data_IF_212598546180
#
_entry.id   IF_212598546180
#
_cell.length_a   1.000
_cell.length_b   1.000
_cell.length_c   1.000
_cell.angle_alpha   90.00
_cell.angle_beta   90.00
_cell.angle_gamma   90.00
#
_symmetry.space_group_name_H-M   'P 1'
#
loop_
_entity.id
_entity.type
_entity.pdbx_description
1 polymer ?
#
# COMPACT_ATOMS: atom_id res chain seq x y z
N UNK A 1 -1.63 2.50 -27.22
CA UNK A 1 -0.76 3.13 -26.31
C UNK A 1 -1.56 3.76 -25.28
N UNK A 2 -1.43 3.63 -24.10
CA UNK A 2 -2.04 3.78 -23.04
C UNK A 2 -2.60 5.34 -22.80
N UNK A 3 -3.72 5.91 -22.53
CA UNK A 3 -4.31 6.91 -22.84
C UNK A 3 -4.24 7.95 -21.63
N UNK A 4 -3.26 7.50 -20.31
CA UNK A 4 -3.06 7.93 -18.98
C UNK A 4 -4.16 7.94 -18.52
N UNK A 5 -4.31 9.39 -17.45
CA UNK A 5 -4.70 9.70 -16.50
C UNK A 5 -4.87 11.49 -16.63
N UNK A 6 -6.99 11.63 -16.51
CA UNK A 6 -6.93 13.18 -16.81
C UNK A 6 -7.29 13.57 -15.01
N UNK A 7 -6.47 14.08 -14.68
CA UNK A 7 -6.65 15.24 -13.03
C UNK A 7 -7.12 16.42 -13.67
N UNK A 8 -8.06 16.73 -12.73
CA UNK A 8 -9.00 17.81 -12.98
C UNK A 8 -7.96 19.21 -12.05
N UNK A 9 -8.21 20.41 -12.57
CA UNK A 9 -7.26 20.75 -12.53
C UNK A 9 -8.12 22.01 -11.44
N UNK A 10 -9.44 21.75 -10.89
CA UNK A 10 -10.16 22.45 -9.93
C UNK A 10 -10.18 21.89 -8.53
N UNK A 11 -10.65 20.42 -8.80
CA UNK A 11 -10.83 19.63 -7.45
C UNK A 11 -9.88 18.48 -7.48
N UNK A 12 -8.97 18.03 -8.23
CA UNK A 12 -7.94 17.48 -8.05
C UNK A 12 -8.70 16.04 -8.61
N UNK A 13 -9.43 15.61 -8.87
CA UNK A 13 -10.31 14.29 -9.33
C UNK A 13 -9.87 13.66 -10.04
N UNK A 14 -9.40 11.93 -10.32
CA UNK A 14 -8.38 11.39 -11.53
C UNK A 14 -9.92 10.78 -12.22
N UNK A 15 -9.77 11.15 -13.61
CA UNK A 15 -10.77 10.00 -14.40
C UNK A 15 -9.74 9.71 -15.48
N UNK A 16 -10.44 8.11 -16.49
CA UNK A 16 -9.87 7.81 -17.71
C UNK A 16 -10.41 8.54 -18.39
N UNK A 17 -9.89 8.46 -19.35
CA UNK A 17 -9.81 10.03 -20.40
C UNK A 17 -10.83 9.12 -21.56
N UNK A 18 -10.38 7.89 -22.11
CA UNK A 18 -10.56 7.10 -23.27
C UNK A 18 -12.03 6.08 -23.23
N UNK A 19 -12.39 5.70 -24.42
CA UNK A 19 -13.15 4.61 -24.49
C UNK A 19 -13.27 3.17 -24.08
N UNK A 20 -14.20 2.21 -23.38
CA UNK A 20 -15.30 2.78 -23.36
C UNK A 20 -15.35 3.79 -22.11
N UNK A 21 -14.39 4.00 -21.31
CA UNK A 21 -15.13 4.27 -19.71
C UNK A 21 -14.50 5.90 -20.12
N UNK A 22 -15.40 7.05 -20.52
CA UNK A 22 -14.52 8.14 -20.44
C UNK A 22 -15.34 9.02 -18.88
N UNK A 23 -14.81 8.80 -17.88
CA UNK A 23 -15.18 9.48 -16.55
C UNK A 23 -14.44 10.92 -16.56
N UNK A 24 -13.60 11.13 -17.31
CA UNK A 24 -13.15 12.54 -17.09
C UNK A 24 -13.98 13.49 -17.88
N UNK A 25 -14.38 12.82 -19.26
CA UNK A 25 -15.62 13.94 -20.17
C UNK A 25 -16.54 13.89 -19.06
N UNK A 26 -17.29 12.55 -18.35
CA UNK A 26 -18.12 12.82 -17.21
C UNK A 26 -18.43 13.60 -16.30
N UNK A 27 -16.92 13.82 -15.40
CA UNK A 27 -16.52 14.47 -14.19
C UNK A 27 -16.92 16.49 -15.32
N UNK A 28 -16.34 16.37 -16.26
CA UNK A 28 -16.15 17.24 -16.13
C UNK A 28 -17.49 18.15 -16.73
N UNK A 29 -18.60 17.04 -17.45
CA UNK A 29 -20.15 17.67 -17.90
C UNK A 29 -20.93 17.89 -16.35
N UNK A 30 -20.41 16.95 -15.32
CA UNK A 30 -20.79 17.15 -14.07
C UNK A 30 -20.76 18.34 -13.07
N UNK A 31 -19.94 18.31 -13.20
CA UNK A 31 -18.79 19.36 -12.27
C UNK A 31 -18.89 20.67 -13.11
N UNK A 32 -18.75 21.36 -13.91
CA UNK A 32 -18.37 22.08 -14.75
C UNK A 32 -16.85 22.36 -14.94
N UNK A 33 -15.95 21.06 -14.25
CA UNK A 33 -14.51 21.50 -14.41
C UNK A 33 -13.80 21.30 -15.64
N UNK A 34 -13.66 22.07 -16.75
CA UNK A 34 -13.35 21.78 -17.65
C UNK A 34 -11.79 21.60 -18.32
N UNK A 35 -11.11 21.86 -17.13
CA UNK A 35 -9.50 21.83 -17.39
C UNK A 35 -9.03 20.82 -16.58
N UNK A 36 -8.06 19.42 -17.21
CA UNK A 36 -7.59 18.55 -16.75
C UNK A 36 -6.46 18.29 -17.62
N UNK A 37 -5.13 17.85 -15.95
CA UNK A 37 -4.17 18.01 -16.76
C UNK A 37 -3.97 15.65 -16.90
N UNK A 38 -3.55 15.19 -18.26
CA UNK A 38 -3.19 14.45 -18.01
C UNK A 38 -1.79 13.42 -18.18
N UNK A 39 -1.92 12.68 -17.32
CA UNK A 39 -0.38 12.15 -17.07
C UNK A 39 -0.43 11.05 -17.22
N UNK A 40 0.72 10.47 -18.68
CA UNK A 40 1.00 9.35 -19.14
C UNK A 40 1.84 8.89 -18.50
N UNK A 41 2.78 7.19 -18.40
CA UNK A 41 3.63 6.98 -18.32
C UNK A 41 3.88 6.09 -19.51
N UNK A 42 5.40 6.35 -19.90
CA UNK A 42 5.68 5.51 -21.02
C UNK A 42 6.90 4.81 -20.58
N UNK A 43 7.16 3.25 -21.62
CA UNK A 43 8.47 2.65 -20.96
C UNK A 43 9.26 3.87 -21.60
N UNK A 44 10.69 3.49 -21.21
CA UNK A 44 12.29 4.37 -21.71
C UNK A 44 12.57 2.79 -22.46
N UNK A 45 12.55 3.24 -23.95
CA UNK A 45 13.48 1.82 -24.69
C UNK A 45 14.31 1.71 -24.12
N UNK A 46 14.87 0.68 -23.68
CA UNK A 46 16.20 0.30 -23.10
C UNK A 46 16.89 -0.23 -24.55
N UNK A 47 18.20 0.04 -24.92
CA UNK A 47 18.77 -0.88 -26.44
C UNK A 47 19.59 -1.21 -25.40
N UNK A 48 20.15 -1.59 -24.14
CA UNK A 48 20.97 -2.11 -23.47
C UNK A 48 20.37 -3.51 -23.16
N UNK A 49 21.05 -4.76 -24.26
CA UNK A 49 20.64 -6.30 -23.64
C UNK A 49 21.24 -6.30 -22.13
N UNK A 50 20.43 -6.72 -21.02
CA UNK A 50 20.88 -7.24 -19.87
C UNK A 50 22.17 -7.85 -19.84
N UNK A 51 23.07 -7.28 -19.74
CA UNK A 51 24.56 -8.19 -19.42
C UNK A 51 24.21 -9.69 -18.36
N UNK A 52 24.29 -10.59 -18.54
CA UNK A 52 24.31 -12.06 -18.40
C UNK A 52 24.72 -11.88 -16.78
N UNK A 53 23.29 -11.92 -16.19
CA UNK A 53 23.13 -12.20 -14.53
C UNK A 53 24.23 -13.34 -14.15
N UNK A 54 25.06 -13.24 -13.72
CA UNK A 54 25.68 -14.46 -12.99
C UNK A 54 25.60 -14.15 -11.28
N UNK A 55 24.61 -14.19 -10.91
CA UNK A 55 24.54 -13.65 -9.49
C UNK A 55 22.75 -13.47 -9.13
N UNK A 56 22.31 -14.76 -8.57
CA UNK A 56 20.86 -14.81 -8.15
C UNK A 56 20.51 -13.54 -7.54
N UNK A 57 20.72 -12.24 -7.44
CA UNK A 57 20.22 -11.12 -6.73
C UNK A 57 19.10 -10.62 -7.51
N UNK A 58 18.07 -10.42 -7.87
CA UNK A 58 16.92 -9.57 -8.56
C UNK A 58 16.74 -8.50 -7.80
N UNK A 59 17.93 -7.50 -8.53
CA UNK A 59 18.19 -6.03 -7.89
C UNK A 59 16.55 -5.51 -8.63
N UNK A 60 15.66 -5.67 -8.16
CA UNK A 60 14.37 -4.58 -8.65
C UNK A 60 15.08 -2.91 -8.30
N UNK A 61 15.40 -2.90 -9.93
CA UNK A 61 15.53 -1.19 -10.03
C UNK A 61 14.04 -0.66 -10.08
N UNK A 62 14.36 0.77 -9.05
CA UNK A 62 13.59 1.15 -9.01
C UNK A 62 12.69 1.92 -10.35
N UNK A 63 11.27 1.94 -10.12
CA UNK A 63 9.96 1.52 -11.37
C UNK A 63 10.43 3.13 -11.75
N UNK A 64 10.65 4.36 -11.10
CA UNK A 64 11.18 5.27 -12.02
C UNK A 64 12.22 5.30 -12.79
N UNK A 65 13.16 4.28 -12.82
CA UNK A 65 14.41 4.34 -13.87
C UNK A 65 13.80 3.71 -15.34
N UNK A 66 12.65 2.85 -15.73
CA UNK A 66 11.87 2.48 -17.01
C UNK A 66 11.06 3.02 -16.84
N UNK A 67 10.18 4.24 -16.29
CA UNK A 67 9.30 4.95 -16.94
C UNK A 67 9.58 6.61 -17.17
N UNK A 68 9.45 7.19 -17.87
CA UNK A 68 9.27 8.39 -18.62
C UNK A 68 7.45 9.17 -18.40
N UNK A 69 7.71 10.17 -17.75
CA UNK A 69 6.01 10.71 -17.74
C UNK A 69 5.88 11.83 -18.46
N UNK A 70 4.85 11.48 -19.62
CA UNK A 70 4.18 12.65 -20.37
C UNK A 70 3.51 12.97 -19.98
N UNK A 71 3.39 14.76 -19.94
CA UNK A 71 2.01 15.56 -19.53
C UNK A 71 1.38 16.60 -20.38
N UNK A 72 0.25 16.99 -20.86
CA UNK A 72 -0.34 17.90 -21.53
C UNK A 72 -1.68 18.57 -20.55
N UNK A 73 -2.13 19.71 -21.16
CA UNK A 73 -3.29 19.90 -20.36
C UNK A 73 -4.43 19.86 -21.70
N UNK A 74 -5.40 19.37 -20.86
CA UNK A 74 -7.35 19.20 -21.73
C UNK A 74 -8.14 19.53 -21.47
N UNK A 75 -8.86 20.56 -22.49
CA UNK A 75 -10.10 21.23 -22.21
C UNK A 75 -10.98 20.11 -22.64
N UNK A 76 -12.16 19.80 -21.82
CA UNK A 76 -13.24 18.76 -22.07
C UNK A 76 -14.38 20.05 -22.51
N UNK A 77 -14.25 21.08 -22.24
CA UNK A 77 -14.99 22.69 -23.39
C UNK A 77 -14.79 22.38 -24.65
N UNK A 78 -13.15 22.18 -25.15
CA UNK A 78 -13.11 21.93 -26.66
C UNK A 78 -13.38 20.91 -27.30
N UNK A 79 -13.86 20.02 -26.90
CA UNK A 79 -14.57 18.44 -27.14
C UNK A 79 -12.73 17.56 -26.77
N UNK A 80 -12.22 18.30 -25.44
CA UNK A 80 -11.36 17.42 -25.14
C UNK A 80 -9.90 17.54 -25.89
N UNK A 81 -10.05 18.90 -26.87
CA UNK A 81 -8.58 19.04 -27.26
C UNK A 81 -7.22 19.68 -26.30
N UNK A 82 -6.10 19.36 -26.97
CA UNK A 82 -4.73 19.56 -26.24
C UNK A 82 -4.78 21.37 -26.14
N UNK A 83 -4.53 21.83 -25.13
CA UNK A 83 -4.56 22.70 -24.51
C UNK A 83 -2.49 23.20 -25.48
N UNK A 84 -2.31 24.36 -25.92
CA UNK A 84 -0.97 23.81 -26.20
C UNK A 84 -0.45 25.27 -25.68
N UNK A 85 -1.06 26.87 -25.52
CA UNK A 85 -1.06 27.59 -24.70
C UNK A 85 -0.72 28.10 -23.04
N UNK A 86 -0.67 26.91 -22.33
CA UNK A 86 -1.13 26.72 -20.95
C UNK A 86 -0.81 28.20 -20.56
N UNK A 87 -1.75 29.18 -19.33
CA UNK A 87 -1.38 30.14 -18.49
C UNK A 87 -0.46 30.18 -17.72
N UNK A 88 0.47 30.74 -17.36
CA UNK A 88 1.35 30.60 -16.28
C UNK A 88 0.34 30.08 -15.03
N UNK A 89 -0.60 30.67 -14.26
CA UNK A 89 -1.67 30.82 -13.23
C UNK A 89 -2.09 29.00 -12.80
N UNK A 90 -1.83 28.65 -14.48
CA UNK A 90 -2.51 27.22 -14.43
C UNK A 90 -1.29 26.14 -14.75
N UNK A 91 0.03 26.61 -15.43
CA UNK A 91 1.23 25.65 -15.09
C UNK A 91 1.77 25.58 -13.91
N UNK A 92 1.28 26.53 -12.58
CA UNK A 92 1.79 26.83 -11.53
C UNK A 92 0.86 25.55 -10.33
N UNK A 93 -0.28 25.24 -10.93
CA UNK A 93 -1.56 24.24 -10.61
C UNK A 93 -0.80 22.64 -11.27
N UNK A 94 -0.53 22.91 -12.35
CA UNK A 94 0.32 21.57 -12.94
C UNK A 94 1.15 20.70 -12.24
N UNK A 95 2.22 21.98 -12.33
CA UNK A 95 3.78 21.68 -11.38
C UNK A 95 3.20 21.19 -9.39
N UNK A 96 2.18 21.60 -8.96
CA UNK A 96 1.73 21.68 -7.58
C UNK A 96 1.01 19.71 -7.54
N UNK A 97 0.35 19.62 -8.88
CA UNK A 97 0.01 18.38 -9.00
C UNK A 97 0.59 17.80 -8.50
N UNK A 98 1.67 17.39 -9.74
CA UNK A 98 2.76 16.70 -9.98
C UNK A 98 3.52 16.16 -9.19
N UNK A 99 4.26 17.29 -8.25
CA UNK A 99 4.78 17.15 -6.82
C UNK A 99 3.90 16.64 -5.69
N UNK A 100 2.58 16.39 -5.55
CA UNK A 100 1.63 16.20 -4.49
C UNK A 100 1.29 14.41 -4.57
N UNK A 101 1.51 14.11 -6.35
CA UNK A 101 1.68 12.57 -6.75
C UNK A 101 2.59 11.46 -6.08
N UNK A 102 4.11 12.54 -6.20
CA UNK A 102 5.15 12.32 -5.45
C UNK A 102 4.92 11.80 -3.92
N UNK A 103 4.74 13.15 -3.14
CA UNK A 103 4.24 13.00 -1.59
C UNK A 103 3.27 12.33 -1.21
N UNK A 104 2.24 11.77 -2.12
CA UNK A 104 1.15 11.15 -1.59
C UNK A 104 1.96 9.07 -1.58
N UNK A 105 2.99 8.97 -2.65
CA UNK A 105 3.64 7.48 -2.28
C UNK A 105 4.39 7.37 -1.17
N UNK A 106 4.54 8.55 -0.70
CA UNK A 106 5.65 8.45 0.44
C UNK A 106 4.61 8.39 1.62
N UNK A 107 3.31 9.16 2.13
CA UNK A 107 2.19 8.72 2.90
C UNK A 107 2.14 7.47 2.72
N UNK A 108 1.84 6.82 1.76
CA UNK A 108 1.34 5.51 1.62
C UNK A 108 2.55 4.77 2.45
N UNK A 109 3.54 4.56 2.28
CA UNK A 109 4.67 3.94 3.00
C UNK A 109 4.38 4.28 4.46
N UNK A 110 4.58 5.63 4.66
CA UNK A 110 4.16 6.13 6.42
C UNK A 110 2.98 5.01 7.16
N UNK A 111 1.96 4.89 6.26
CA UNK A 111 1.30 4.38 6.75
C UNK A 111 0.86 2.86 7.07
N UNK A 112 1.87 2.72 6.37
CA UNK A 112 2.19 0.92 6.67
C UNK A 112 3.03 0.60 8.02
N UNK A 113 4.13 1.99 8.06
CA UNK A 113 4.37 1.68 9.41
C UNK A 113 3.99 1.36 10.40
N UNK A 114 4.10 0.14 10.86
CA UNK A 114 3.40 0.07 12.13
C UNK A 114 3.75 0.75 13.27
N UNK A 115 2.62 1.49 14.02
CA UNK A 115 2.87 2.60 15.07
C UNK A 115 3.94 2.80 15.99
N UNK A 116 4.92 2.86 15.17
CA UNK A 116 6.30 2.38 16.26
C UNK A 116 6.14 3.69 17.39
N UNK A 117 6.43 3.05 18.66
CA UNK A 117 6.55 3.55 19.94
C UNK A 117 7.53 3.92 20.54
N UNK A 118 7.54 5.05 21.06
CA UNK A 118 8.82 5.57 21.49
C UNK A 118 8.70 4.83 23.35
N UNK A 119 9.94 4.21 23.33
CA UNK A 119 10.62 3.47 24.62
C UNK A 119 11.96 4.48 25.42
N UNK A 120 11.31 4.06 26.79
CA UNK A 120 12.21 5.04 28.06
C UNK A 120 13.77 4.32 27.80
N UNK A 121 14.21 3.89 27.01
CA UNK A 121 15.60 3.23 26.79
C UNK A 121 16.37 4.01 25.81
N UNK A 122 15.58 5.17 25.15
CA UNK A 122 16.40 5.91 24.49
C UNK A 122 16.56 7.32 24.98
N UNK A 123 15.86 7.42 26.44
CA UNK A 123 16.24 8.52 27.55
C UNK A 123 16.90 8.39 28.54
N UNK A 124 18.31 9.32 28.58
CA UNK A 124 19.32 9.23 29.28
C UNK A 124 19.90 7.97 29.17
N UNK A 125 20.19 7.49 27.48
CA UNK A 125 21.45 7.15 27.08
C UNK A 125 23.07 7.45 27.88
N UNK A 126 24.05 6.42 28.08
CA UNK A 126 25.10 7.41 28.21
C UNK A 126 25.83 6.76 27.28
N UNK A 127 26.26 7.73 26.46
CA UNK A 127 26.87 7.39 25.49
C UNK A 127 28.04 7.55 25.45
N UNK A 128 29.50 6.42 25.41
CA UNK A 128 30.86 6.77 25.21
C UNK A 128 31.07 6.22 23.86
N UNK A 129 31.59 6.75 23.06
CA UNK A 129 32.36 6.41 21.76
C UNK A 129 33.63 5.67 21.64
N UNK A 130 33.40 4.44 21.14
CA UNK A 130 34.30 3.44 21.22
C UNK A 130 36.00 4.15 21.17
N UNK A 131 37.06 4.58 21.94
CA UNK A 131 38.13 4.79 21.74
C UNK A 131 38.74 5.01 20.34
N UNK A 132 38.37 3.86 19.30
CA UNK A 132 38.57 3.54 17.65
C UNK A 132 37.82 4.26 16.51
N UNK A 133 36.61 5.29 17.22
CA UNK A 133 35.43 5.12 16.25
C UNK A 133 35.71 6.15 15.46
N UNK A 134 35.47 5.63 14.17
CA UNK A 134 36.23 6.41 12.72
C UNK A 134 34.70 6.31 12.29
N UNK A 135 34.44 7.51 11.14
CA UNK A 135 33.19 7.46 10.33
C UNK A 135 33.22 6.19 9.26
N UNK A 136 34.54 6.00 8.96
CA UNK A 136 34.69 4.99 8.04
C UNK A 136 34.17 3.22 8.37
N UNK A 137 34.26 3.03 9.82
CA UNK A 137 32.96 1.86 10.13
C UNK A 137 32.17 1.76 10.03
N UNK A 138 31.12 2.91 9.48
CA UNK A 138 29.29 2.69 9.10
C UNK A 138 29.71 1.90 8.48
N UNK A 139 30.29 1.96 7.40
CA UNK A 139 30.15 1.06 5.66
C UNK A 139 30.02 -0.74 6.05
N UNK A 140 30.58 -1.27 6.93
CA UNK A 140 31.09 -2.42 6.96
C UNK A 140 31.07 -3.06 8.60
N UNK A 141 30.26 -3.99 8.77
CA UNK A 141 30.39 -4.87 10.25
C UNK A 141 31.40 -5.13 10.46
N UNK A 142 31.82 -5.02 11.98
CA UNK A 142 33.01 -5.03 12.65
C UNK A 142 33.30 -6.36 12.58
N UNK A 143 32.08 -7.43 12.59
CA UNK A 143 32.30 -9.19 12.38
C UNK A 143 32.46 -9.97 11.44
N UNK A 144 32.10 -9.18 10.43
CA UNK A 144 32.50 -9.65 9.00
C UNK A 144 31.70 -9.00 7.98
N UNK A 145 31.97 -9.08 6.53
CA UNK A 145 32.77 -8.35 5.15
C UNK A 145 31.38 -8.13 4.86
N UNK A 146 29.82 -7.75 5.57
CA UNK A 146 28.85 -7.32 5.26
C UNK A 146 28.72 -5.71 4.98
N UNK A 147 28.19 -5.25 3.86
CA UNK A 147 28.15 -3.66 3.98
C UNK A 147 26.77 -3.17 4.03
N UNK A 148 25.56 -4.27 4.07
CA UNK A 148 24.35 -3.78 3.66
C UNK A 148 23.61 -4.48 4.98
N UNK A 149 22.33 -3.94 5.48
CA UNK A 149 21.64 -4.17 6.71
C UNK A 149 22.38 -3.84 8.22
N UNK A 150 23.22 -2.88 8.11
CA UNK A 150 23.83 -2.46 9.35
C UNK A 150 23.17 -1.63 10.53
N UNK A 151 23.81 -1.70 11.69
CA UNK A 151 22.94 -1.59 12.81
C UNK A 151 23.74 -0.88 13.80
N UNK A 152 23.95 0.41 13.60
CA UNK A 152 25.17 1.10 14.48
C UNK A 152 24.31 1.42 16.72
N UNK A 153 25.06 0.76 17.20
CA UNK A 153 25.04 0.59 18.60
C UNK A 153 24.53 2.41 19.35
N UNK A 154 23.67 3.07 19.76
CA UNK A 154 24.08 4.23 19.73
C UNK A 154 24.45 4.32 21.10
N UNK A 155 25.28 3.62 21.76
CA UNK A 155 26.00 3.80 23.34
C UNK A 155 27.00 4.32 23.36
N UNK A 156 27.68 2.82 22.25
CA UNK A 156 29.24 3.16 21.75
C UNK A 156 29.75 3.05 20.27
N UNK A 157 28.81 3.06 19.51
CA UNK A 157 29.43 3.29 17.77
C UNK A 157 29.57 2.06 17.24
N UNK A 158 29.63 0.95 17.82
CA UNK A 158 29.60 -0.51 16.97
C UNK A 158 28.67 -0.39 15.88
N UNK A 159 28.91 -1.24 14.97
CA UNK A 159 28.50 -1.65 14.01
C UNK A 159 28.54 -3.48 13.96
N UNK A 160 27.10 -3.69 13.57
CA UNK A 160 26.93 -5.36 13.59
C UNK A 160 25.45 -5.00 12.42
N UNK A 161 25.86 -6.29 11.95
CA UNK A 161 25.16 -6.93 10.65
C UNK A 161 23.64 -7.18 11.31
N UNK A 162 22.47 -7.24 10.54
CA UNK A 162 21.34 -7.69 11.35
C UNK A 162 21.04 -9.29 11.19
N UNK A 163 20.09 -9.04 11.69
CA UNK A 163 19.63 -10.81 12.27
C UNK A 163 19.88 -11.78 11.23
N UNK A 164 20.08 -12.83 11.02
CA UNK A 164 19.81 -14.14 10.29
C UNK A 164 18.64 -14.48 10.04
N UNK A 165 18.29 -14.82 8.63
CA UNK A 165 17.18 -15.42 8.46
C UNK A 165 17.00 -16.85 8.31
N UNK A 166 15.98 -17.51 8.09
CA UNK A 166 16.04 -19.02 7.98
C UNK A 166 16.30 -19.53 6.52
N UNK A 167 16.12 -18.36 5.39
CA UNK A 167 16.50 -18.72 4.36
C UNK A 167 17.64 -18.09 3.34
N UNK A 168 18.63 -17.96 5.01
CA UNK A 168 20.12 -17.77 4.46
C UNK A 168 20.00 -16.26 3.81
N UNK A 169 19.25 -15.56 3.66
CA UNK A 169 19.12 -14.34 3.57
C UNK A 169 19.14 -12.71 4.91
N UNK A 170 19.43 -11.43 5.08
CA UNK A 170 19.88 -10.69 5.71
C UNK A 170 20.68 -10.92 6.81
N UNK A 171 21.58 -10.67 8.03
CA UNK A 171 22.73 -10.54 8.35
C UNK A 171 23.01 -11.65 8.83
N UNK A 172 24.24 -11.91 10.15
CA UNK A 172 24.85 -12.77 10.92
C UNK A 172 24.74 -12.67 12.45
N UNK A 173 23.44 -11.96 12.78
CA UNK A 173 23.29 -11.52 14.40
C UNK A 173 24.32 -10.61 14.92
N UNK A 174 25.22 -10.30 14.78
CA UNK A 174 26.32 -9.33 14.99
C UNK A 174 25.71 -8.19 15.80
N UNK A 175 24.89 -7.48 15.54
CA UNK A 175 24.19 -6.60 16.00
C UNK A 175 23.31 -7.02 17.96
N UNK A 176 22.73 -8.05 17.72
CA UNK A 176 22.49 -8.55 19.03
C UNK A 176 23.50 -9.41 19.29
N UNK A 177 24.22 -10.24 19.12
CA UNK A 177 25.17 -10.48 19.68
C UNK A 177 26.14 -9.49 20.51
N UNK A 178 26.19 -8.10 20.10
CA UNK A 178 26.64 -7.37 21.00
C UNK A 178 25.77 -6.84 21.98
N UNK A 179 24.52 -6.64 21.96
CA UNK A 179 23.32 -6.65 23.10
C UNK A 179 23.88 -7.45 24.02
N UNK A 180 23.90 -8.43 23.86
CA UNK A 180 24.05 -9.56 24.98
C UNK A 180 25.64 -9.62 25.80
N UNK A 181 26.69 -8.99 24.86
CA UNK A 181 27.67 -9.15 25.43
C UNK A 181 28.12 -8.20 26.43
N UNK A 182 27.13 -6.81 25.97
CA UNK A 182 27.66 -5.40 26.39
C UNK A 182 26.61 -4.76 27.33
N UNK A 183 25.63 -5.50 27.24
CA UNK A 183 24.00 -5.00 27.49
C UNK A 183 23.63 -3.61 26.73
N UNK A 184 24.19 -3.02 25.64
CA UNK A 184 23.43 -1.81 25.31
C UNK A 184 22.46 -2.19 24.12
N UNK A 185 21.11 -1.52 24.94
CA UNK A 185 19.91 -1.74 24.49
C UNK A 185 19.58 -1.08 22.94
N UNK A 186 20.31 -0.20 22.72
CA UNK A 186 19.11 0.44 21.55
C UNK A 186 20.30 0.62 20.10
N UNK A 187 19.67 -0.29 18.81
CA UNK A 187 20.69 1.05 18.23
C UNK A 187 19.90 1.36 16.83
N UNK A 188 20.64 2.03 16.20
CA UNK A 188 19.97 2.40 14.49
C UNK A 188 20.65 1.63 13.39
N UNK A 189 19.51 1.59 12.38
CA UNK A 189 19.80 1.17 10.84
C UNK A 189 20.63 2.07 9.88
N UNK A 190 21.93 2.13 9.68
CA UNK A 190 22.35 2.65 8.85
C UNK A 190 21.78 2.81 7.41
N UNK A 191 21.62 3.72 6.94
CA UNK A 191 20.91 4.05 5.65
C UNK A 191 19.59 3.97 5.28
N UNK A 192 19.19 4.42 7.09
CA UNK A 192 17.54 4.68 6.79
C UNK A 192 17.07 6.27 7.61
N UNK A 193 18.43 6.81 7.75
CA UNK A 193 18.53 7.95 8.10
C UNK A 193 18.11 9.10 7.20
N UNK A 194 16.94 9.97 7.48
CA UNK A 194 16.48 11.05 6.54
C UNK A 194 16.98 12.00 7.64
N UNK A 195 17.10 13.42 6.46
CA UNK A 195 17.54 14.84 6.95
C UNK A 195 16.35 15.28 7.87
N UNK A 196 15.80 14.75 8.43
CA UNK A 196 14.43 15.17 9.59
C UNK A 196 14.33 14.64 10.23
N UNK A 197 15.53 14.53 10.96
CA UNK A 197 16.09 13.30 12.29
C UNK A 197 15.49 12.30 12.48
N UNK A 198 14.98 11.31 11.76
CA UNK A 198 14.14 10.10 11.96
C UNK A 198 15.02 9.20 10.87
N UNK A 199 14.84 7.96 11.48
CA UNK A 199 15.53 6.68 10.90
C UNK A 199 14.73 5.65 12.09
N UNK A 200 14.84 3.95 11.46
CA UNK A 200 14.28 2.71 12.05
C UNK A 200 15.69 2.91 13.23
N UNK A 201 14.99 2.50 14.39
CA UNK A 201 15.73 2.48 15.35
C UNK A 201 15.15 0.80 16.27
N UNK A 202 15.98 0.53 16.99
CA UNK A 202 15.60 -1.13 17.55
C UNK A 202 15.76 -0.93 18.97
N UNK A 203 15.25 -1.53 19.52
CA UNK A 203 15.51 -1.66 21.47
C UNK A 203 15.41 -3.03 21.57
N UNK A 204 16.65 -3.74 21.84
CA UNK A 204 16.85 -5.57 22.06
C UNK A 204 16.35 -5.47 23.36
N UNK A 205 16.01 -4.89 24.34
CA UNK A 205 15.91 -4.82 25.95
C UNK A 205 13.86 -4.83 25.91
N UNK A 206 13.45 -4.32 24.58
CA UNK A 206 12.16 -4.59 24.38
C UNK A 206 11.66 -5.16 23.13
N UNK A 207 12.61 -5.82 22.38
CA UNK A 207 12.94 -6.59 21.25
C UNK A 207 11.52 -6.86 20.19
N UNK A 208 11.51 -5.04 19.80
CA UNK A 208 10.84 -4.09 19.03
C UNK A 208 11.61 -2.70 18.75
N UNK A 209 10.96 -2.40 17.26
CA UNK A 209 11.52 -1.18 16.87
C UNK A 209 10.79 -0.25 17.72
N UNK A 210 11.04 0.71 17.90
CA UNK A 210 11.01 1.97 18.55
C UNK A 210 11.31 2.98 18.28
N UNK A 211 10.66 4.33 18.46
CA UNK A 211 10.90 5.54 17.98
C UNK A 211 11.97 6.53 18.70
N UNK A 212 13.01 7.01 18.38
CA UNK A 212 13.83 7.12 18.83
C UNK A 212 13.77 9.21 19.00
N UNK A 213 13.37 9.90 19.44
CA UNK A 213 12.76 11.27 19.78
C UNK A 213 13.88 12.33 19.49
N UNK A 214 15.37 11.49 20.06
CA UNK A 214 16.21 12.26 20.66
C UNK A 214 17.40 11.93 19.61
N UNK A 215 17.51 11.26 18.45
CA UNK A 215 17.78 10.76 17.57
C UNK A 215 19.54 11.91 16.74
N UNK A 216 18.85 12.97 16.47
CA UNK A 216 19.75 13.58 16.28
C UNK A 216 21.09 14.41 17.40
N UNK A 217 20.17 14.26 18.51
CA UNK A 217 21.33 14.07 19.75
C UNK A 217 21.97 12.79 19.88
N UNK A 218 21.43 12.03 19.74
CA UNK A 218 22.05 10.58 20.07
C UNK A 218 23.85 10.61 19.02
N UNK A 219 23.19 10.84 17.56
CA UNK A 219 23.96 10.86 16.46
C UNK A 219 25.23 11.54 16.49
N UNK A 220 24.73 13.15 17.23
CA UNK A 220 26.04 14.24 17.06
C UNK A 220 26.71 13.56 18.07
N UNK A 221 27.34 13.22 19.04
CA UNK A 221 27.89 12.31 20.01
C UNK A 221 29.22 11.29 18.97
N UNK A 222 28.59 10.89 17.98
CA UNK A 222 29.42 10.53 17.27
C UNK A 222 29.91 11.24 15.73
N UNK A 223 29.64 11.96 15.50
CA UNK A 223 29.98 13.32 14.89
C UNK A 223 29.11 13.06 13.26
N UNK A 224 27.98 12.42 13.47
CA UNK A 224 26.99 12.64 12.18
C UNK A 224 26.14 13.00 12.42
N UNK A 225 26.55 14.53 11.33
CA UNK A 225 25.81 15.14 11.05
C UNK A 225 24.50 14.44 10.50
N UNK A 226 23.07 14.58 11.04
CA UNK A 226 21.56 14.32 10.41
C UNK A 226 21.09 15.05 8.92
N UNK A 227 21.19 15.97 9.30
CA UNK A 227 20.66 17.23 8.15
C UNK A 227 21.70 16.94 6.93
N UNK A 228 23.02 16.35 6.97
CA UNK A 228 23.41 15.82 6.02
C UNK A 228 23.36 14.49 5.30
N UNK A 229 22.55 13.42 5.90
CA UNK A 229 22.49 12.44 5.55
C UNK A 229 21.41 12.39 4.37
N UNK A 230 21.95 11.24 3.80
CA UNK A 230 20.40 10.74 2.67
C UNK A 230 20.12 9.32 3.05
N UNK A 231 18.81 9.08 2.74
CA UNK A 231 18.07 7.63 2.86
C UNK A 231 18.72 7.08 1.76
N UNK A 232 19.80 5.57 1.90
CA UNK A 232 20.17 4.72 1.25
C UNK A 232 19.51 3.47 1.08
N UNK A 233 19.36 3.22 1.98
CA UNK A 233 18.62 1.70 2.28
C UNK A 233 17.10 1.77 2.91
N UNK A 234 16.44 0.83 1.93
CA UNK A 234 14.77 0.85 2.51
C UNK A 234 14.67 0.36 4.06
N UNK A 235 13.85 1.24 4.72
CA UNK A 235 13.18 1.05 5.89
C UNK A 235 12.71 -0.10 6.32
N UNK A 236 12.86 -0.71 7.45
CA UNK A 236 12.12 -1.82 8.25
C UNK A 236 10.72 -1.95 6.94
N UNK A 237 9.79 -0.82 7.62
CA UNK A 237 8.44 -1.01 7.05
C UNK A 237 8.56 -0.79 5.83
N UNK A 238 9.28 -0.40 4.79
CA UNK A 238 9.08 -0.67 3.40
C UNK A 238 9.89 -2.30 3.19
N UNK A 239 10.81 -3.32 3.68
CA UNK A 239 11.02 -4.07 3.80
C UNK A 239 9.93 -5.09 3.98
N UNK A 240 9.19 -4.54 5.09
CA UNK A 240 8.06 -5.70 5.86
C UNK A 240 6.72 -5.33 4.50
N UNK A 241 6.70 -4.17 4.04
CA UNK A 241 5.48 -3.96 3.02
C UNK A 241 6.47 -4.71 1.41
N UNK A 242 7.22 -5.08 1.17
CA UNK A 242 7.72 -5.33 -0.45
C UNK A 242 7.57 -7.11 -0.02
N UNK A 243 8.25 -7.54 1.42
CA UNK A 243 7.78 -8.66 1.57
C UNK A 243 6.47 -9.55 1.82
N UNK A 244 5.56 -8.41 2.02
CA UNK A 244 4.23 -8.46 2.14
C UNK A 244 3.44 -8.94 0.64
N UNK A 245 3.89 -7.98 -0.22
CA UNK A 245 3.61 -7.87 -1.36
C UNK A 245 4.66 -9.29 -2.08
N UNK A 246 5.61 -9.54 -1.57
CA UNK A 246 6.12 -10.53 -2.49
C UNK A 246 5.62 -12.17 -1.99
N UNK A 247 5.52 -11.98 -0.81
CA UNK A 247 4.40 -13.40 -0.34
C UNK A 247 3.53 -13.39 -0.91
N UNK A 248 3.59 -14.47 -2.53
CA UNK A 248 2.81 -14.83 -3.16
C UNK A 248 2.90 -16.31 -2.41
N UNK A 249 1.57 -16.51 -2.10
CA UNK A 249 1.09 -17.83 -2.00
C UNK A 249 1.59 -19.01 -3.06
N UNK A 250 2.89 -19.88 -2.50
CA UNK A 250 3.27 -21.00 -3.15
C UNK A 250 2.23 -21.78 -3.58
N UNK A 251 2.24 -21.35 -5.47
CA UNK A 251 0.80 -22.04 -6.18
C UNK A 251 1.49 -23.84 -6.18
N UNK A 252 1.64 -24.32 -5.28
CA UNK A 252 1.88 -25.50 -5.38
C UNK A 252 1.16 -26.08 -4.51
N UNK A 253 0.18 -27.17 -4.48
CA UNK A 253 -0.37 -28.17 -3.60
C UNK A 253 0.60 -28.67 -2.90
N UNK A 254 0.03 -29.55 -1.70
CA UNK A 254 0.87 -30.22 -0.69
C UNK A 254 1.59 -31.42 -1.77
N UNK A 255 1.25 -31.88 -2.97
CA UNK A 255 1.23 -33.11 -3.52
C UNK A 255 2.56 -32.71 -4.53
N UNK A 256 3.01 -31.38 -4.93
CA UNK A 256 3.85 -30.71 -5.98
C UNK A 256 3.39 -30.50 -6.98
N UNK A 257 2.10 -30.51 -7.43
CA UNK A 257 1.52 -30.18 -8.53
C UNK A 257 1.03 -28.69 -8.15
N UNK A 258 1.58 -28.20 -9.43
CA UNK A 258 1.25 -26.03 -10.38
C UNK A 258 -0.01 -26.30 -10.80
N UNK A 259 -1.13 -25.40 -9.79
CA UNK A 259 -2.44 -25.18 -9.90
C UNK A 259 -2.47 -24.15 -11.35
N UNK A 260 -3.48 -24.75 -12.65
CA UNK A 260 -3.55 -23.90 -13.46
C UNK A 260 -4.43 -22.70 -13.09
N UNK A 261 -3.92 -21.54 -13.80
CA UNK A 261 -3.99 -20.55 -13.82
C UNK A 261 -5.53 -20.03 -14.51
N UNK A 262 -6.37 -19.55 -14.11
CA UNK A 262 -7.74 -19.31 -14.64
C UNK A 262 -7.79 -17.97 -14.79
N UNK A 263 -9.08 -17.38 -15.50
CA UNK A 263 -9.54 -16.67 -16.65
C UNK A 263 -10.48 -15.78 -16.89
N UNK A 264 -11.37 -14.78 -16.42
CA UNK A 264 -12.56 -14.70 -17.26
C UNK A 264 -13.73 -13.94 -16.12
N UNK A 265 -14.84 -12.97 -16.38
CA UNK A 265 -15.88 -12.53 -15.30
C UNK A 265 -15.65 -13.27 -14.34
N UNK A 266 -15.79 -12.72 -13.15
CA UNK A 266 -16.05 -13.15 -11.78
C UNK A 266 -14.48 -14.27 -10.99
N UNK A 267 -13.53 -14.22 -11.61
CA UNK A 267 -11.95 -14.79 -11.94
C UNK A 267 -11.16 -14.08 -11.32
N UNK A 268 -11.57 -12.71 -11.45
CA UNK A 268 -10.46 -11.47 -10.96
C UNK A 268 -9.70 -11.83 -9.54
N UNK A 269 -8.17 -11.60 -9.99
CA UNK A 269 -7.66 -11.23 -8.51
C UNK A 269 -7.78 -10.14 -7.70
N UNK A 270 -7.41 -9.92 -6.46
CA UNK A 270 -7.18 -8.84 -5.65
C UNK A 270 -5.72 -8.28 -5.14
N UNK A 271 -4.98 -7.73 -5.75
CA UNK A 271 -3.96 -6.94 -5.44
C UNK A 271 -3.57 -7.26 -3.86
N UNK A 272 -2.73 -7.50 -3.90
CA UNK A 272 -2.66 -7.13 -2.16
C UNK A 272 -2.07 -6.11 -1.73
N UNK A 273 -2.46 -5.42 -1.05
CA UNK A 273 -1.92 -4.06 -0.38
C UNK A 273 -1.51 -4.46 1.13
N UNK A 274 -0.58 -5.52 1.04
CA UNK A 274 -0.31 -6.17 2.12
C UNK A 274 -0.92 -6.00 3.60
N UNK A 275 -0.84 -7.18 4.42
CA UNK A 275 -1.93 -7.67 5.21
C UNK A 275 -3.32 -7.58 4.84
N UNK A 276 -3.98 -7.36 3.66
CA UNK A 276 -5.28 -7.22 3.08
C UNK A 276 -5.95 -8.40 2.84
N UNK A 277 -5.49 -9.67 3.35
CA UNK A 277 -5.69 -10.60 2.64
C UNK A 277 -7.13 -11.17 3.15
N UNK A 278 -7.42 -10.70 4.47
CA UNK A 278 -8.98 -10.71 4.61
C UNK A 278 -9.67 -9.55 3.93
N UNK A 279 -9.82 -8.69 3.66
CA UNK A 279 -10.39 -7.62 2.87
C UNK A 279 -10.44 -8.48 1.32
N UNK A 280 -9.58 -8.96 0.90
CA UNK A 280 -9.43 -9.69 -0.23
C UNK A 280 -10.47 -11.02 -0.46
N UNK A 281 -10.41 -11.89 0.57
CA UNK A 281 -11.06 -12.89 0.84
C UNK A 281 -12.51 -12.47 1.40
N UNK A 282 -13.12 -11.72 1.91
CA UNK A 282 -14.32 -11.04 2.17
C UNK A 282 -14.93 -10.64 0.84
N UNK A 283 -14.33 -9.94 0.15
CA UNK A 283 -14.85 -9.20 -0.95
C UNK A 283 -14.99 -10.45 -2.33
N UNK A 284 -13.68 -11.36 -2.39
CA UNK A 284 -14.29 -12.62 -3.50
C UNK A 284 -15.46 -13.20 -2.95
N UNK A 285 -15.63 -13.58 -1.81
CA UNK A 285 -17.08 -14.44 -0.99
C UNK A 285 -17.75 -13.56 -1.56
N UNK A 286 -18.29 -12.54 -1.16
CA UNK A 286 -19.43 -11.42 -1.30
C UNK A 286 -19.81 -11.36 -2.33
N UNK A 287 -18.98 -10.58 -3.25
CA UNK A 287 -18.87 -11.15 -4.56
C UNK A 287 -19.15 -12.13 -5.73
N UNK A 288 -19.35 -13.30 -4.98
CA UNK A 288 -20.09 -14.67 -5.66
C UNK A 288 -21.10 -14.82 -5.07
N UNK A 289 -22.15 -14.47 -4.41
CA UNK A 289 -23.15 -14.01 -3.93
C UNK A 289 -23.77 -13.62 -5.48
N UNK A 290 -24.78 -13.75 -5.65
CA UNK A 290 -25.46 -13.60 -7.22
C UNK A 290 -26.10 -12.21 -6.22
N UNK A 291 -26.75 -11.77 -5.46
CA UNK A 291 -27.30 -10.46 -5.31
C UNK A 291 -26.30 -9.41 -4.82
N UNK A 292 -25.21 -9.79 -4.32
CA UNK A 292 -24.28 -8.47 -4.57
C UNK A 292 -24.01 -7.86 -5.64
N UNK A 293 -23.71 -8.99 -6.76
CA UNK A 293 -23.15 -9.15 -8.22
C UNK A 293 -24.11 -8.12 -8.85
N UNK A 294 -24.98 -8.83 -8.42
CA UNK A 294 -26.46 -8.21 -9.66
C UNK A 294 -27.02 -6.91 -9.47
N UNK A 295 -26.97 -6.48 -8.02
CA UNK A 295 -27.10 -4.74 -7.03
C UNK A 295 -26.12 -4.04 -8.13
N UNK A 296 -24.71 -4.39 -7.58
CA UNK A 296 -23.69 -3.65 -8.65
C UNK A 296 -22.81 -3.56 -9.70
N UNK A 297 -22.44 -4.60 -10.03
CA UNK A 297 -22.01 -4.93 -11.56
C UNK A 297 -23.30 -4.36 -12.63
N UNK A 298 -24.31 -4.35 -13.00
CA UNK A 298 -25.05 -3.59 -14.22
C UNK A 298 -25.25 -2.30 -14.19
N UNK A 299 -25.07 -1.95 -12.91
CA UNK A 299 -25.61 -0.39 -12.73
C UNK A 299 -24.26 0.45 -12.69
N UNK A 300 -22.90 -0.44 -12.53
CA UNK A 300 -21.85 0.10 -12.57
C UNK A 300 -21.44 1.64 -13.10
N UNK A 301 -22.09 2.01 -14.07
CA UNK A 301 -21.56 3.24 -15.08
C UNK A 301 -22.88 4.15 -14.45
N UNK A 302 -23.77 3.61 -14.12
CA UNK A 302 -24.92 4.56 -14.47
C UNK A 302 -24.51 5.40 -12.60
N UNK A 303 -24.45 4.67 -11.43
CA UNK A 303 -23.76 5.29 -10.15
C UNK A 303 -23.42 6.38 -10.23
N UNK A 304 -22.53 6.44 -11.19
CA UNK A 304 -21.13 7.65 -10.81
C UNK A 304 -21.89 8.43 -11.90
N UNK A 305 -22.76 8.42 -12.47
CA UNK A 305 -23.48 9.65 -13.16
C UNK A 305 -24.37 10.68 -12.49
N UNK A 306 -25.30 9.87 -11.58
CA UNK A 306 -26.06 9.98 -10.48
C UNK A 306 -25.48 10.55 -9.33
N UNK A 307 -24.66 9.75 -8.80
CA UNK A 307 -24.02 10.56 -7.25
C UNK A 307 -24.00 11.76 -7.16
N UNK A 308 -24.48 12.04 -5.83
CA UNK A 308 -24.57 13.55 -5.40
C UNK A 308 -22.98 13.67 -4.56
N UNK A 309 -22.14 12.49 -4.51
CA UNK A 309 -20.81 13.18 -3.78
C UNK A 309 -19.83 13.99 -4.70
N UNK A 310 -19.42 14.74 -4.37
CA UNK A 310 -18.22 15.48 -5.50
C UNK A 310 -17.11 14.58 -5.85
N UNK A 311 -16.94 13.99 -4.64
CA UNK A 311 -15.80 13.24 -4.77
C UNK A 311 -15.61 11.49 -4.73
N UNK A 312 -16.09 10.60 -5.86
CA UNK A 312 -16.21 9.85 -5.78
C UNK A 312 -15.70 8.83 -5.38
N UNK A 313 -14.22 9.11 -4.92
CA UNK A 313 -13.73 8.18 -3.59
C UNK A 313 -14.32 8.22 -2.57
N UNK A 314 -15.15 8.91 -2.16
CA UNK A 314 -15.56 9.06 -1.08
C UNK A 314 -16.90 8.55 -0.66
N UNK A 315 -17.15 8.29 -1.83
CA UNK A 315 -18.75 7.46 -2.01
C UNK A 315 -18.59 5.76 -1.71
N UNK A 316 -19.31 5.36 -0.76
CA UNK A 316 -19.47 3.90 -0.68
C UNK A 316 -19.68 2.64 -1.85
N UNK A 317 -21.08 3.32 -2.28
CA UNK A 317 -22.01 2.96 -3.40
C UNK A 317 -21.02 3.32 -4.36
N UNK A 318 -20.55 4.23 -4.98
CA UNK A 318 -18.59 4.20 -6.29
C UNK A 318 -17.82 3.42 -5.65
N UNK A 319 -17.66 3.04 -5.28
CA UNK A 319 -16.42 2.37 -4.45
C UNK A 319 -16.87 0.60 -4.68
N UNK A 320 -18.58 0.48 -4.30
CA UNK A 320 -18.90 -1.44 -4.56
C UNK A 320 -19.07 -1.28 -5.94
N UNK A 321 -19.10 -0.18 -6.77
CA UNK A 321 -20.33 -0.45 -8.24
C UNK A 321 -18.28 -0.61 -8.98
N UNK A 322 -17.62 0.08 -8.73
CA UNK A 322 -16.16 0.01 -9.26
C UNK A 322 -15.37 -1.15 -9.14
N UNK A 323 -15.59 -1.56 -7.77
CA UNK A 323 -15.68 -3.18 -7.22
C UNK A 323 -15.75 -4.15 -8.40
N UNK A 324 -16.93 -4.08 -8.43
CA UNK A 324 -18.39 -5.34 -9.17
C UNK A 324 -17.42 -5.48 -10.49
N UNK A 325 -17.64 -3.84 -11.13
CA UNK A 325 -17.06 -4.08 -12.36
C UNK A 325 -15.72 -4.13 -12.52
N UNK A 326 -14.79 -4.01 -11.57
CA UNK A 326 -13.82 -4.73 -11.52
C UNK A 326 -13.42 -6.14 -11.49
N UNK A 327 -13.99 -7.07 -10.89
CA UNK A 327 -14.48 -8.67 -10.46
C UNK A 327 -14.74 -9.09 -11.60
N UNK A 328 -16.21 -8.76 -12.13
CA UNK A 328 -16.85 -9.23 -13.11
C UNK A 328 -17.06 -8.65 -14.23
N UNK A 329 -16.22 -7.54 -15.00
CA UNK A 329 -15.75 -7.40 -16.53
C UNK A 329 -15.55 -8.40 -17.07
N UNK A 330 -14.29 -8.99 -16.95
CA UNK A 330 -13.24 -9.94 -17.10
C UNK A 330 -12.35 -8.68 -17.78
N UNK A 331 -12.09 -7.69 -17.90
CA UNK A 331 -11.16 -6.66 -18.49
C UNK A 331 -10.26 -7.25 -17.46
N UNK A 332 -10.21 -7.62 -16.45
CA UNK A 332 -8.75 -7.44 -15.70
C UNK A 332 -8.14 -8.56 -15.48
N UNK A 333 -8.71 -9.72 -15.91
CA UNK A 333 -8.69 -11.16 -15.83
C UNK A 333 -8.08 -11.96 -16.71
N UNK A 334 -6.84 -11.18 -17.20
CA UNK A 334 -6.65 -11.65 -18.40
C UNK A 334 -4.97 -12.03 -18.34
N UNK A 335 -4.81 -13.17 -18.42
CA UNK A 335 -3.48 -14.04 -18.42
C UNK A 335 -2.35 -13.47 -19.27
N UNK A 336 -0.91 -12.91 -18.40
CA UNK A 336 0.02 -12.74 -18.80
C UNK A 336 0.69 -13.87 -19.40
N UNK A 337 1.46 -13.46 -20.33
CA UNK A 337 2.61 -14.64 -20.88
C UNK A 337 4.24 -14.04 -20.92
N UNK A 338 4.80 -14.52 -19.42
CA UNK A 338 6.20 -14.39 -19.93
C UNK A 338 6.85 -15.48 -19.99
N UNK A 339 7.81 -14.73 -21.25
CA UNK A 339 8.98 -15.83 -21.41
C UNK A 339 8.39 -17.11 -22.33
N UNK A 340 6.93 -17.02 -22.63
CA UNK A 340 5.78 -18.28 -23.08
C UNK A 340 5.45 -19.22 -22.18
N UNK A 341 5.68 -18.53 -20.92
CA UNK A 341 4.90 -19.24 -19.91
C UNK A 341 3.86 -19.03 -19.77
N UNK A 342 2.61 -18.99 -19.31
CA UNK A 342 1.48 -18.58 -18.79
C UNK A 342 1.09 -18.15 -17.62
N UNK A 343 1.83 -17.04 -17.73
CA UNK A 343 1.54 -16.65 -16.01
C UNK A 343 0.16 -15.85 -15.50
N UNK A 344 0.24 -15.49 -14.16
CA UNK A 344 -0.92 -14.90 -13.48
C UNK A 344 -1.52 -13.94 -13.99
N UNK A 345 -2.57 -13.64 -13.74
CA UNK A 345 -3.79 -12.53 -13.85
C UNK A 345 -2.83 -11.11 -13.14
N UNK A 346 -2.47 -9.80 -13.61
CA UNK A 346 -1.95 -8.59 -12.72
C UNK A 346 -3.05 -8.70 -12.11
N UNK A 347 -4.17 -8.87 -12.45
CA UNK A 347 -5.82 -8.33 -11.00
C UNK A 347 -6.40 -6.81 -11.16
N UNK A 348 -6.90 -6.34 -9.91
CA UNK A 348 -7.49 -5.34 -10.03
C UNK A 348 -6.82 -5.03 -8.32
N UNK A 349 -6.55 -3.80 -7.90
CA UNK A 349 -6.03 -3.18 -6.63
C UNK A 349 -7.43 -2.32 -6.19
N UNK A 350 -7.48 -2.80 -5.22
CA UNK A 350 -8.70 -2.03 -4.35
C UNK A 350 -8.00 -1.35 -3.54
N UNK A 351 -7.08 -0.54 -3.59
CA UNK A 351 -6.81 0.33 -2.55
C UNK A 351 -8.28 1.62 -2.44
N UNK A 352 -8.58 2.24 -3.29
CA UNK A 352 -9.57 3.01 -2.74
C UNK A 352 -11.04 2.62 -2.43
N UNK A 353 -11.30 1.29 -2.55
CA UNK A 353 -12.72 0.61 -1.84
C UNK A 353 -11.52 0.73 0.06
N UNK A 354 -10.35 0.07 0.01
CA UNK A 354 -10.19 -0.13 1.52
C UNK A 354 -10.38 1.68 1.92
N UNK A 355 -9.69 2.24 1.84
CA UNK A 355 -9.26 3.53 1.88
C UNK A 355 -10.83 4.53 2.31
N UNK A 356 -11.69 4.21 1.53
CA UNK A 356 -12.98 4.37 1.86
C UNK A 356 -14.02 3.70 3.06
N UNK A 357 -14.03 2.31 2.83
CA UNK A 357 -14.71 1.69 3.85
C UNK A 357 -14.38 1.68 5.39
N UNK A 358 -12.83 1.35 5.06
CA UNK A 358 -12.29 1.85 6.69
C UNK A 358 -11.69 2.80 7.02
N UNK A 359 -12.66 3.82 6.31
CA UNK A 359 -12.70 5.70 6.85
C UNK A 359 -13.18 5.22 8.43
N UNK A 360 -12.54 6.31 9.34
CA UNK A 360 -12.81 6.31 10.80
C UNK A 360 -13.19 5.28 11.54
N UNK A 361 -12.33 3.67 11.04
CA UNK A 361 -12.17 2.65 11.85
C UNK A 361 -10.81 2.25 12.16
N UNK A 362 -10.15 2.44 14.10
CA UNK A 362 -9.49 2.44 14.02
C UNK A 362 -8.17 1.56 13.43
N UNK A 363 -8.93 0.02 13.73
CA UNK A 363 -8.10 -1.34 13.08
C UNK A 363 -7.85 -1.49 11.47
N UNK A 364 -9.04 -1.10 10.67
CA UNK A 364 -9.24 -1.13 8.97
C UNK A 364 -8.43 0.05 8.40
N UNK A 365 -8.62 0.92 9.27
CA UNK A 365 -7.35 2.13 8.29
C UNK A 365 -6.46 1.83 8.81
N UNK A 366 -6.16 1.16 9.74
CA UNK A 366 -4.44 0.51 9.35
C UNK A 366 -3.94 -0.59 8.17
N UNK A 367 -2.46 -0.74 8.11
CA UNK A 367 -2.20 -1.35 7.37
C UNK A 367 -2.09 -2.88 7.85
N UNK A 368 -2.48 -3.34 9.26
CA UNK A 368 -2.01 -4.03 9.97
C UNK A 368 -2.82 -5.78 9.40
N UNK A 369 -2.65 -6.84 9.66
CA UNK A 369 -3.72 -7.87 9.58
C UNK A 369 -4.68 -7.76 10.67
N UNK A 370 -5.86 -8.40 9.86
CA UNK A 370 -7.24 -8.09 10.79
C UNK A 370 -8.03 -9.50 10.66
N UNK A 371 -9.30 -9.15 11.22
CA UNK A 371 -10.22 -10.58 11.22
C UNK A 371 -10.88 -10.26 10.13
N UNK A 372 -11.15 -11.39 9.51
CA UNK A 372 -12.34 -11.82 8.51
C UNK A 372 -13.34 -11.71 9.00
N UNK A 373 -14.10 -11.79 9.76
CA UNK A 373 -15.05 -11.95 10.22
C UNK A 373 -15.59 -10.69 10.58
N UNK A 374 -14.89 -10.13 11.68
CA UNK A 374 -14.99 -8.55 12.08
C UNK A 374 -14.99 -7.39 10.71
N UNK A 375 -14.18 -7.90 10.04
CA UNK A 375 -14.38 -7.03 8.55
C UNK A 375 -15.76 -7.27 7.95
N UNK A 376 -16.17 -8.23 7.52
CA UNK A 376 -17.71 -9.02 7.25
C UNK A 376 -18.78 -7.97 8.02
N UNK A 377 -18.72 -8.03 9.10
CA UNK A 377 -19.61 -7.03 9.93
C UNK A 377 -19.58 -6.12 9.79
N UNK A 378 -18.35 -5.34 9.72
CA UNK A 378 -18.05 -3.88 9.73
C UNK A 378 -18.67 -3.46 7.82
N UNK A 379 -18.36 -4.76 6.90
CA UNK A 379 -18.65 -4.39 5.46
C UNK A 379 -20.38 -3.98 5.48
N UNK A 380 -21.10 -5.20 5.93
CA UNK A 380 -22.22 -5.07 6.05
C UNK A 380 -23.31 -3.78 6.68
N UNK A 381 -22.88 -3.61 8.03
CA UNK A 381 -22.72 -2.20 8.22
C UNK A 381 -23.14 -1.13 7.35
N UNK A 382 -21.56 -0.80 6.93
CA UNK A 382 -21.75 0.57 6.04
C UNK A 382 -22.32 0.16 4.78
N UNK A 383 -22.36 -0.88 4.06
CA UNK A 383 -23.49 -1.25 3.14
C UNK A 383 -24.72 -1.05 3.83
N UNK A 384 -25.37 -1.52 4.40
CA UNK A 384 -26.84 -0.83 5.08
C UNK A 384 -26.90 0.32 5.43
N UNK A 385 -26.22 0.98 5.68
CA UNK A 385 -25.87 2.77 5.89
C UNK A 385 -26.08 3.37 4.25
N UNK A 386 -25.32 2.86 3.50
CA UNK A 386 -25.09 3.65 2.21
C UNK A 386 -26.29 3.51 1.10
N UNK A 387 -27.24 1.87 1.83
CA UNK A 387 -28.12 1.19 0.40
C UNK A 387 -29.80 2.19 1.57
N UNK A 388 -29.28 2.28 2.63
CA UNK A 388 -30.90 2.96 3.16
C UNK A 388 -31.58 4.07 2.45
N UNK A 389 -30.29 5.17 2.20
CA UNK A 389 -31.37 6.23 1.45
C UNK A 389 -31.87 5.88 0.37
N UNK A 390 -31.18 5.25 -0.20
CA UNK A 390 -31.90 4.33 -1.89
C UNK A 390 -32.86 3.81 -2.00
N UNK A 391 -33.69 4.21 -2.33
CA UNK A 391 -35.40 3.43 -2.18
C UNK A 391 -35.69 2.91 -1.11
N UNK A 392 -35.66 3.37 0.14
CA UNK A 392 -35.59 2.83 1.62
C UNK A 392 -34.51 1.84 1.86
N UNK A 393 -33.24 1.31 0.80
CA UNK A 393 -33.32 0.18 0.86
C UNK A 393 -33.85 -1.29 0.56
N UNK A 394 -34.41 -0.93 -0.22
CA UNK A 394 -34.97 -2.56 -0.95
C UNK A 394 -34.73 -3.02 -1.58
N UNK A 395 -33.34 -2.38 -2.10
CA UNK A 395 -32.39 -3.48 -2.84
C UNK A 395 -30.91 -3.67 -2.31
N UNK A 396 -31.13 -3.24 -0.87
CA UNK A 396 -29.95 -3.95 0.15
C UNK A 396 -29.39 -5.24 0.02
N UNK A 397 -28.22 -5.84 -0.79
CA UNK A 397 -28.05 -7.20 -0.62
C UNK A 397 -27.09 -8.25 0.80
N UNK A 398 -27.71 -6.62 1.61
CA UNK A 398 -27.12 -7.95 3.15
C UNK A 398 -27.95 -8.85 3.67
N UNK A 399 -29.52 -8.23 3.11
CA UNK A 399 -30.20 -9.10 3.52
C UNK A 399 -30.82 -10.60 3.48
N UNK A 400 -29.62 -10.83 2.40
CA UNK A 400 -29.14 -12.43 2.09
C UNK A 400 -28.92 -12.90 3.55
N UNK A 401 -28.19 -12.49 4.48
CA UNK A 401 -27.68 -12.72 5.79
C UNK A 401 -28.59 -12.38 6.71
N UNK A 402 -30.25 -12.14 6.90
CA UNK A 402 -30.58 -12.15 7.85
C UNK A 402 -31.53 -13.47 8.20
N UNK A 403 -31.32 -13.49 9.05
CA UNK A 403 -31.63 -14.10 9.74
C UNK A 403 -32.31 -14.36 11.44
N UNK A 404 -33.36 -14.49 12.12
CA UNK A 404 -33.98 -14.96 13.10
C UNK A 404 -33.57 -15.94 14.15
N UNK A 405 -33.00 -15.70 15.19
CA UNK A 405 -32.63 -16.79 16.48
C UNK A 405 -34.19 -16.51 17.40
N UNK A 406 -34.06 -17.60 17.67
CA UNK A 406 -34.89 -18.04 19.14
C UNK A 406 -34.46 -18.53 19.79
N UNK A 407 -34.13 -18.10 20.80
CA UNK A 407 -33.75 -18.61 22.18
C UNK A 407 -34.66 -18.99 23.14
N UNK A 408 -34.50 -20.47 23.62
CA UNK A 408 -35.57 -20.80 24.15
C UNK A 408 -35.14 -21.45 25.49
N UNK A 409 -35.67 -20.71 26.94
CA UNK A 409 -35.02 -20.89 28.68
C UNK A 409 -36.13 -21.90 28.63
N UNK A 410 -35.48 -23.03 29.04
CA UNK A 410 -36.80 -23.86 29.76
C UNK A 410 -36.06 -24.20 31.80
N UNK A 411 -36.95 -23.65 32.22
CA UNK A 411 -36.64 -24.37 33.92
C UNK A 411 -36.01 -25.25 33.75
N UNK A 412 -35.57 -25.72 34.39
CA UNK A 412 -34.90 -27.67 35.22
C UNK A 412 -35.81 -27.80 35.93
N UNK A 413 -36.44 -27.23 37.01
CA UNK A 413 -37.60 -27.87 38.02
C UNK A 413 -38.88 -27.92 37.83
N UNK A 414 -39.26 -26.77 37.08
CA UNK A 414 -40.61 -26.61 36.74
C UNK A 414 -41.20 -26.82 35.41
N UNK A 415 -40.20 -27.14 34.37
CA UNK A 415 -40.44 -27.11 32.73
C UNK A 415 -41.31 -26.53 32.12
N UNK A 416 -40.96 -25.56 32.76
CA UNK A 416 -41.67 -23.79 32.13
C UNK A 416 -40.65 -23.45 31.21
N UNK A 417 -41.59 -22.77 29.78
CA UNK A 417 -40.63 -22.18 29.13
C UNK A 417 -40.44 -20.86 28.84
N UNK A 418 -39.62 -20.08 28.30
CA UNK A 418 -39.22 -18.43 27.91
C UNK A 418 -38.99 -18.75 26.58
#
# INVERSE_FOLDING_TARGET
MAAGIDVCLSCFNGGCPGTPNNHAHQHAMKSGHHLTVNIRRVRKESDERPAKLTKLEIVEEPENDQYEFETFVRCWGCSGARVDNVPEDVQRVVHAVLHAVEASKGSEIKAWAEEVTACSHFDGLTQAPAADFSSEALHQCSMCDKRDNLWMCLSCGHVGCGRKQYDGSGGNNHAIAHFEQTGHRVSVKLGTITPEGTADAYCYACDDNKLNPHLAQHLQVFGINVAAQQKTEKSIAELQLEHNLKFDFSMTTADGTQLQPVAGPGLTGLRNLGNSCYLASVMQCVFGIDRFRDRYFPSAADHFLTCSQLHPAKCMLCQLHKLANGLWSGRYAVLETENGETCHQRGISPAHFKAMVARDHPEFASMRQQDAFEFLQHLNKQIDIAERPVEGGALNPTSVFDFTTEERLQCTKCSRVR
#
